data_IF_720444607001
#
_entry.id   IF_720444607001
#
_cell.length_a   1.000
_cell.length_b   1.000
_cell.length_c   1.000
_cell.angle_alpha   90.00
_cell.angle_beta   90.00
_cell.angle_gamma   90.00
#
_symmetry.space_group_name_H-M   'P 1'
#
loop_
_entity.id
_entity.type
_entity.pdbx_description
1 polymer ?
#
# COMPACT_ATOMS: atom_id res chain seq x y z
N UNK A 1 -11.92 7.52 -42.39
CA UNK A 1 -13.11 8.35 -41.58
C UNK A 1 -13.29 7.19 -40.81
N UNK A 2 -13.57 5.61 -40.70
CA UNK A 2 -14.20 4.41 -39.64
C UNK A 2 -13.10 4.40 -38.13
N UNK A 3 -11.98 4.56 -38.05
CA UNK A 3 -11.20 4.59 -36.96
C UNK A 3 -11.29 5.32 -36.20
N UNK A 4 -11.81 6.69 -36.71
CA UNK A 4 -12.01 7.75 -36.04
C UNK A 4 -12.95 7.91 -34.88
N UNK A 5 -14.05 7.22 -35.42
CA UNK A 5 -15.24 7.19 -35.26
C UNK A 5 -15.27 6.09 -34.22
N UNK A 6 -15.05 4.92 -34.41
CA UNK A 6 -14.75 3.81 -33.19
C UNK A 6 -13.89 4.24 -32.16
N UNK A 7 -12.49 4.77 -32.34
CA UNK A 7 -12.18 5.42 -31.21
C UNK A 7 -12.56 6.86 -30.39
N UNK A 8 -13.63 7.72 -31.02
CA UNK A 8 -14.25 8.20 -30.06
C UNK A 8 -15.76 7.71 -29.50
N UNK A 9 -16.04 6.42 -29.69
CA UNK A 9 -17.01 6.14 -29.28
C UNK A 9 -16.38 4.74 -28.10
N UNK A 10 -15.15 4.03 -28.24
CA UNK A 10 -14.48 3.47 -27.08
C UNK A 10 -14.31 4.40 -26.00
N UNK A 11 -13.75 5.52 -26.38
CA UNK A 11 -13.22 6.39 -25.09
C UNK A 11 -14.40 7.03 -24.69
N UNK A 12 -15.65 7.33 -25.24
CA UNK A 12 -16.94 7.93 -24.66
C UNK A 12 -17.53 6.42 -23.99
N UNK A 13 -17.78 5.21 -24.37
CA UNK A 13 -17.83 4.09 -23.58
C UNK A 13 -17.09 3.95 -22.25
N UNK A 14 -15.89 4.59 -22.10
CA UNK A 14 -15.11 4.06 -20.71
C UNK A 14 -15.32 4.96 -20.16
N UNK A 15 -15.88 6.76 -20.55
CA UNK A 15 -16.22 7.54 -19.66
C UNK A 15 -17.68 7.27 -19.06
N UNK A 16 -18.19 6.59 -19.62
CA UNK A 16 -19.69 6.53 -19.40
C UNK A 16 -19.54 5.41 -17.86
N UNK A 17 -19.04 4.31 -18.64
CA UNK A 17 -18.74 3.26 -17.15
C UNK A 17 -18.02 3.74 -16.10
N UNK A 18 -16.90 3.98 -16.48
CA UNK A 18 -16.68 5.10 -15.38
C UNK A 18 -17.62 5.72 -14.25
N UNK A 19 -18.33 6.51 -14.98
CA UNK A 19 -19.89 7.27 -14.30
C UNK A 19 -20.57 6.75 -13.61
N UNK A 20 -20.77 5.37 -13.87
CA UNK A 20 -21.72 3.87 -13.57
C UNK A 20 -21.02 3.05 -12.50
N UNK A 21 -19.61 3.26 -12.48
CA UNK A 21 -19.16 2.19 -11.36
C UNK A 21 -19.48 2.90 -9.75
N UNK A 22 -20.63 2.29 -9.33
CA UNK A 22 -20.50 2.26 -8.09
C UNK A 22 -19.38 2.46 -7.15
N UNK A 23 -19.80 3.06 -5.93
CA UNK A 23 -17.94 2.79 -5.25
C UNK A 23 -18.73 1.90 -4.31
N UNK A 24 -17.26 0.84 -4.51
CA UNK A 24 -16.85 -0.12 -3.35
C UNK A 24 -16.59 0.58 -2.37
N UNK A 25 -16.76 0.33 -1.30
CA UNK A 25 -16.71 0.64 0.05
C UNK A 25 -15.23 -0.24 0.62
N UNK A 26 -14.28 -0.42 -0.24
CA UNK A 26 -13.51 -1.56 0.09
C UNK A 26 -12.16 -0.34 0.16
N UNK A 27 -11.50 -0.47 0.70
CA UNK A 27 -9.97 0.14 1.13
C UNK A 27 -9.10 -0.63 1.50
N UNK A 28 -7.56 -0.01 1.14
CA UNK A 28 -6.84 -0.90 1.16
C UNK A 28 -5.61 -0.88 2.82
N UNK A 29 -6.90 -0.17 4.02
CA UNK A 29 -6.06 0.40 4.73
C UNK A 29 -5.13 1.18 5.09
N UNK A 30 -4.19 0.89 5.85
CA UNK A 30 -2.90 1.54 5.58
C UNK A 30 -1.65 0.76 4.71
N UNK A 31 -1.81 0.02 3.66
CA UNK A 31 -1.86 -0.19 2.41
C UNK A 31 -1.58 1.17 1.11
N UNK A 32 -0.63 0.92 0.48
CA UNK A 32 -0.46 1.78 -0.65
C UNK A 32 -2.21 1.57 -1.58
N UNK A 33 -2.39 2.27 -2.19
CA UNK A 33 -3.39 2.14 -4.09
C UNK A 33 -2.67 1.18 -4.87
N UNK A 34 -1.63 1.61 -5.39
CA UNK A 34 -0.69 0.77 -6.06
C UNK A 34 0.87 0.87 -5.68
N UNK A 35 1.60 0.21 -6.51
CA UNK A 35 3.50 0.21 -5.93
C UNK A 35 4.02 0.53 -7.46
N UNK A 36 4.67 1.93 -7.32
CA UNK A 36 5.02 2.39 -9.07
C UNK A 36 4.13 3.49 -9.22
N UNK A 37 4.40 4.49 -9.72
CA UNK A 37 3.18 5.54 -10.54
C UNK A 37 2.81 5.18 -11.77
N UNK A 38 3.00 4.46 -12.70
CA UNK A 38 2.27 3.17 -13.32
C UNK A 38 1.36 2.78 -12.93
N UNK A 39 1.00 1.63 -11.95
CA UNK A 39 0.17 1.09 -10.85
C UNK A 39 -0.75 1.75 -10.22
N UNK A 40 -0.60 2.78 -9.99
CA UNK A 40 -1.18 3.76 -9.14
C UNK A 40 -1.90 4.43 -9.83
N UNK A 41 -1.46 5.15 -11.43
CA UNK A 41 -2.55 5.60 -12.17
C UNK A 41 -3.54 4.60 -12.76
N UNK A 42 -3.23 3.30 -12.64
CA UNK A 42 -4.29 2.07 -12.85
C UNK A 42 -5.32 1.72 -11.85
N UNK A 43 -5.52 2.40 -10.79
CA UNK A 43 -5.95 2.15 -9.94
C UNK A 43 -5.26 1.22 -8.85
N UNK A 44 -4.17 0.68 -9.13
CA UNK A 44 -3.35 -0.16 -8.09
C UNK A 44 -3.05 -1.74 -9.23
N UNK A 45 -3.69 -1.32 -10.09
CA UNK A 45 -3.44 -3.16 -10.84
C UNK A 45 -2.38 -3.05 -11.22
N UNK A 46 -1.70 -4.34 -11.21
CA UNK A 46 -0.39 -4.17 -11.42
C UNK A 46 0.01 -6.12 -11.45
N UNK A 47 -0.86 -7.16 -11.00
CA UNK A 47 -0.93 -8.18 -10.36
C UNK A 47 -0.03 -8.97 -11.81
N UNK A 48 -1.05 -8.84 -12.62
CA UNK A 48 -0.66 -9.27 -13.72
C UNK A 48 -0.40 -8.38 -14.83
N UNK A 49 0.38 -7.15 -14.55
CA UNK A 49 0.79 -6.28 -15.77
C UNK A 49 2.15 -5.61 -15.67
N UNK A 50 3.28 -6.16 -15.76
CA UNK A 50 4.83 -5.88 -16.45
C UNK A 50 4.89 -4.74 -16.76
N UNK A 51 4.81 -3.61 -15.99
CA UNK A 51 4.91 -2.40 -16.76
C UNK A 51 5.93 -1.68 -17.22
N UNK A 52 7.15 -1.93 -15.93
CA UNK A 52 8.42 -1.30 -15.54
C UNK A 52 8.78 -1.93 -14.32
N UNK A 53 10.13 -1.25 -13.86
CA UNK A 53 10.84 -2.10 -12.81
C UNK A 53 9.91 -2.09 -11.39
N UNK A 54 9.07 -1.17 -11.47
CA UNK A 54 8.01 -1.25 -10.20
C UNK A 54 7.42 -2.06 -10.20
N UNK A 55 7.13 -3.02 -11.30
CA UNK A 55 6.19 -4.02 -11.19
C UNK A 55 6.69 -5.29 -10.40
N UNK A 56 7.85 -5.46 -10.19
CA UNK A 56 8.72 -5.99 -8.86
C UNK A 56 7.46 -5.72 -7.57
N UNK A 57 7.69 -5.26 -7.38
CA UNK A 57 6.67 -4.90 -5.68
C UNK A 57 5.55 -5.46 -5.39
N UNK A 58 4.94 -5.49 -6.91
CA UNK A 58 3.60 -5.82 -6.98
C UNK A 58 3.13 -7.51 -7.34
N UNK A 59 4.16 -7.87 -8.05
CA UNK A 59 4.31 -9.29 -8.31
C UNK A 59 6.06 -9.67 -8.97
N UNK A 60 5.91 -10.37 -8.15
CA UNK A 60 7.88 -11.21 -8.46
C UNK A 60 8.48 -11.57 -9.53
N UNK A 61 7.50 -12.30 -9.92
CA UNK A 61 7.59 -12.64 -11.46
C UNK A 61 7.84 -11.76 -12.72
N UNK A 62 7.15 -10.45 -12.20
CA UNK A 62 7.16 -9.65 -13.04
C UNK A 62 8.41 -9.18 -13.85
N UNK A 63 9.41 -9.28 -12.59
CA UNK A 63 11.13 -9.25 -12.87
C UNK A 63 11.63 -9.48 -14.00
N UNK A 64 10.93 -10.37 -14.64
CA UNK A 64 11.19 -11.48 -16.21
C UNK A 64 10.76 -10.94 -17.25
N UNK A 65 9.25 -9.78 -17.34
CA UNK A 65 9.04 -9.46 -18.33
C UNK A 65 9.22 -8.06 -18.71
N UNK A 66 9.80 -7.29 -17.39
CA UNK A 66 10.23 -5.72 -17.88
C UNK A 66 12.23 -5.87 -18.30
N UNK A 67 12.10 -4.53 -18.64
CA UNK A 67 13.58 -4.24 -19.35
C UNK A 67 14.50 -4.25 -18.08
N UNK A 68 15.99 -4.39 -18.73
CA UNK A 68 16.83 -3.93 -17.63
C UNK A 68 16.65 -2.56 -17.35
N UNK A 69 17.47 -1.70 -15.73
CA UNK A 69 17.12 -0.25 -15.86
C UNK A 69 16.96 -0.24 -14.49
N UNK A 70 16.18 1.20 -13.99
CA UNK A 70 15.84 1.54 -13.02
C UNK A 70 14.56 2.29 -12.87
N UNK A 71 13.53 2.51 -12.04
CA UNK A 71 12.61 3.87 -11.87
C UNK A 71 12.65 4.44 -10.83
N UNK A 72 12.51 5.73 -10.36
CA UNK A 72 12.23 6.20 -9.59
C UNK A 72 11.51 7.20 -9.29
N UNK A 73 10.45 7.53 -8.40
CA UNK A 73 9.68 7.96 -8.24
C UNK A 73 9.30 8.78 -6.48
N UNK A 74 8.17 10.15 -6.90
CA UNK A 74 8.09 10.52 -5.60
C UNK A 74 6.36 10.77 -5.81
N UNK A 75 5.98 10.66 -4.23
CA UNK A 75 4.65 10.78 -4.35
C UNK A 75 4.52 11.98 -3.53
N UNK A 76 3.66 13.10 -3.51
CA UNK A 76 2.91 13.58 -2.75
C UNK A 76 1.38 13.12 -2.00
N UNK A 77 1.89 12.54 -1.22
CA UNK A 77 -0.07 12.68 -0.60
C UNK A 77 -0.42 12.99 0.26
N UNK A 78 -1.48 13.66 -0.11
CA UNK A 78 -2.11 15.07 0.67
C UNK A 78 -3.41 14.49 1.50
N UNK A 79 -3.56 13.75 2.53
CA UNK A 79 -4.47 12.88 3.04
C UNK A 79 -5.60 14.14 3.62
N UNK A 80 -7.09 14.28 4.15
CA UNK A 80 -8.04 15.25 4.52
C UNK A 80 -8.62 14.11 5.51
N UNK A 81 -8.25 14.65 6.85
CA UNK A 81 -9.07 14.12 7.79
C UNK A 81 -9.57 15.13 8.87
N UNK A 82 -10.85 14.36 9.24
CA UNK A 82 -11.31 15.46 10.67
C UNK A 82 -12.48 13.97 11.10
N UNK A 83 -12.22 13.93 12.66
CA UNK A 83 -13.39 13.72 13.25
C UNK A 83 -14.51 15.04 13.73
N UNK A 84 -15.58 14.09 13.72
CA UNK A 84 -16.56 14.75 14.37
C UNK A 84 -17.49 13.98 15.46
N UNK A 85 -17.86 14.73 15.92
CA UNK A 85 -18.85 14.18 17.86
C UNK A 85 -20.01 14.38 17.96
N UNK A 86 -21.21 14.18 18.13
CA UNK A 86 -22.32 14.47 18.04
C UNK A 86 -22.41 15.36 19.91
N UNK A 87 -22.39 16.70 19.69
CA UNK A 87 -21.71 16.92 20.99
C UNK A 87 -23.18 16.92 21.95
N UNK A 88 -24.54 16.91 21.55
CA UNK A 88 -25.97 16.60 21.97
C UNK A 88 -25.61 15.78 22.99
N UNK A 89 -25.20 14.58 22.47
CA UNK A 89 -24.93 13.47 23.13
C UNK A 89 -23.98 13.21 24.21
N UNK A 90 -23.46 14.15 24.16
CA UNK A 90 -22.24 14.55 25.40
C UNK A 90 -22.34 15.69 26.71
N UNK A 91 -23.51 16.13 26.02
CA UNK A 91 -23.98 17.67 26.95
C UNK A 91 -23.18 19.05 26.75
N UNK A 92 -22.88 18.74 25.50
CA UNK A 92 -21.86 20.08 24.53
C UNK A 92 -23.54 21.06 23.50
N UNK A 93 -23.01 22.37 23.89
CA UNK A 93 -24.12 23.00 22.96
C UNK A 93 -24.48 22.72 21.21
N UNK A 94 -23.14 21.75 21.20
CA UNK A 94 -23.23 21.78 19.62
C UNK A 94 -22.03 20.88 18.99
N UNK A 95 -22.44 20.02 18.03
CA UNK A 95 -21.49 19.14 17.47
C UNK A 95 -19.94 20.01 17.53
N UNK A 96 -19.19 18.56 17.86
CA UNK A 96 -17.71 19.32 17.84
C UNK A 96 -17.14 18.67 16.78
N UNK A 97 -16.05 19.27 15.78
CA UNK A 97 -15.60 18.84 14.83
C UNK A 97 -14.13 18.95 15.33
N UNK A 98 -13.31 17.78 14.98
CA UNK A 98 -11.76 18.08 14.76
C UNK A 98 -10.77 17.62 13.73
N UNK A 99 -9.95 19.47 13.42
CA UNK A 99 -9.25 18.95 12.15
C UNK A 99 -8.01 18.38 12.56
N UNK A 100 -7.81 16.76 11.93
CA UNK A 100 -6.70 16.37 11.97
C UNK A 100 -5.41 16.74 10.86
N UNK A 101 -5.52 17.40 10.69
CA UNK A 101 -4.64 17.64 9.61
C UNK A 101 -3.15 18.53 9.86
N UNK A 102 -2.70 18.61 11.08
CA UNK A 102 -1.73 19.03 11.38
C UNK A 102 -0.27 19.05 11.33
N UNK A 103 -0.29 17.99 10.17
CA UNK A 103 0.60 17.29 9.39
C UNK A 103 -0.04 17.11 7.78
N UNK A 104 0.02 17.54 6.86
CA UNK A 104 -0.71 17.11 6.07
C UNK A 104 0.22 16.96 4.37
N UNK A 105 1.56 17.55 4.23
CA UNK A 105 1.83 16.66 3.24
C UNK A 105 3.03 15.67 3.28
N UNK A 106 2.84 14.73 2.68
CA UNK A 106 3.59 13.05 2.76
C UNK A 106 4.59 13.15 1.33
N UNK A 107 6.13 12.96 1.70
CA UNK A 107 6.56 12.84 -0.07
C UNK A 107 6.80 11.23 0.54
N UNK A 108 6.71 10.69 -0.02
CA UNK A 108 6.92 9.12 -0.16
C UNK A 108 7.81 8.83 -1.76
N UNK A 109 8.96 8.24 -1.40
CA UNK A 109 9.94 8.26 -2.47
C UNK A 109 9.70 6.70 -2.85
N UNK A 110 9.78 6.33 -3.87
CA UNK A 110 9.79 4.91 -4.08
C UNK A 110 11.20 4.76 -5.44
N UNK A 111 11.89 3.41 -5.82
CA UNK A 111 12.32 3.36 -6.37
C UNK A 111 13.04 1.36 -6.41
N UNK A 112 13.32 1.00 -7.96
CA UNK A 112 13.55 -0.08 -8.32
C UNK A 112 14.34 -0.27 -9.12
N UNK A 113 15.57 -1.17 -8.97
CA UNK A 113 16.23 -1.91 -10.49
C UNK A 113 16.40 -3.50 -10.83
N UNK A 114 16.41 -3.23 -12.15
CA UNK A 114 16.30 -4.52 -12.42
C UNK A 114 17.58 -5.13 -13.78
N UNK A 115 17.85 -6.60 -13.60
CA UNK A 115 19.25 -7.19 -14.50
C UNK A 115 18.64 -7.89 -14.75
N UNK A 116 19.04 -8.50 -15.60
CA UNK A 116 19.35 -9.71 -16.32
C UNK A 116 20.15 -10.39 -16.05
N UNK A 117 20.03 -11.93 -15.42
CA UNK A 117 21.37 -12.73 -15.74
C UNK A 117 21.01 -13.84 -16.34
N UNK A 118 22.63 -14.66 -16.57
CA UNK A 118 22.28 -15.95 -17.47
C UNK A 118 20.80 -16.54 -17.32
N UNK A 119 20.63 -17.29 -15.82
CA UNK A 119 19.51 -18.44 -15.99
C UNK A 119 18.34 -17.26 -14.80
N UNK A 120 18.13 -16.49 -14.48
CA UNK A 120 17.46 -15.47 -13.96
C UNK A 120 17.50 -14.30 -13.66
N UNK A 121 16.80 -13.26 -13.36
CA UNK A 121 16.34 -11.78 -13.75
C UNK A 121 16.66 -11.63 -12.09
N UNK A 122 17.92 -10.69 -11.32
CA UNK A 122 17.66 -10.12 -10.26
C UNK A 122 17.22 -8.49 -10.34
N UNK A 123 16.24 -8.00 -9.17
CA UNK A 123 15.02 -7.24 -8.97
C UNK A 123 15.47 -6.51 -7.41
N UNK A 124 15.14 -5.25 -7.38
CA UNK A 124 14.87 -4.78 -6.01
C UNK A 124 14.04 -3.87 -6.49
N UNK A 125 13.17 -3.73 -5.56
CA UNK A 125 12.03 -2.72 -4.87
C UNK A 125 12.16 -2.13 -3.58
N UNK A 126 12.38 -0.76 -3.94
CA UNK A 126 12.30 0.05 -2.40
C UNK A 126 11.04 0.65 -2.85
N UNK A 127 10.22 0.97 -1.67
CA UNK A 127 9.50 1.93 -1.89
C UNK A 127 8.75 2.24 -0.07
N UNK A 128 8.11 3.19 0.10
CA UNK A 128 7.56 3.90 1.40
C UNK A 128 6.09 3.50 1.06
N UNK A 129 5.64 2.91 2.56
CA UNK A 129 4.32 2.84 2.57
C UNK A 129 4.18 3.60 4.33
N UNK A 130 2.92 5.13 4.11
CA UNK A 130 2.70 5.82 5.20
C UNK A 130 1.49 6.77 4.37
N UNK A 131 2.14 8.12 5.12
CA UNK A 131 1.21 8.91 4.95
C UNK A 131 0.22 9.61 5.53
N UNK A 132 -0.98 8.17 5.73
CA UNK A 132 -2.15 9.06 6.65
C UNK A 132 -1.89 9.01 7.93
N UNK A 133 -0.96 9.53 8.47
CA UNK A 133 -0.92 9.88 9.83
C UNK A 133 -1.86 10.71 9.94
N UNK A 134 -2.20 10.99 11.36
CA UNK A 134 -2.92 11.80 12.10
C UNK A 134 -2.32 13.17 12.91
N UNK A 135 -2.73 14.35 13.14
CA UNK A 135 -2.10 16.03 13.89
C UNK A 135 -3.66 16.47 14.14
N UNK A 136 -4.08 16.05 15.41
CA UNK A 136 -5.18 17.14 15.94
C UNK A 136 -4.40 18.04 16.55
N UNK A 137 -4.26 19.74 16.76
CA UNK A 137 -4.39 20.81 17.82
C UNK A 137 -5.04 20.10 19.05
N UNK A 138 -5.98 20.01 19.16
CA UNK A 138 -7.16 19.47 20.42
C UNK A 138 -7.27 17.78 20.59
N UNK A 139 -7.44 17.34 21.38
CA UNK A 139 -7.37 15.72 21.08
C UNK A 139 -8.90 15.67 21.09
N UNK A 140 -9.17 15.09 20.08
CA UNK A 140 -10.61 14.21 19.66
C UNK A 140 -11.08 13.53 21.04
N UNK A 141 -10.11 12.50 21.39
CA UNK A 141 -10.56 11.41 22.97
C UNK A 141 -10.75 11.86 24.37
N UNK A 142 -11.29 13.42 23.92
CA UNK A 142 -11.94 14.27 25.07
C UNK A 142 -10.54 14.25 26.23
N UNK A 143 -8.83 14.23 25.44
CA UNK A 143 -8.23 14.60 26.29
C UNK A 143 -7.74 15.75 26.90
N UNK A 144 -6.69 15.90 26.80
CA UNK A 144 -6.17 17.20 27.21
C UNK A 144 -4.61 17.50 26.13
N UNK A 145 -4.35 18.19 25.37
CA UNK A 145 -3.21 18.56 24.69
C UNK A 145 -3.75 18.18 23.22
N UNK A 146 -2.94 17.85 22.24
CA UNK A 146 -2.38 17.70 21.08
C UNK A 146 -2.63 15.56 20.94
N UNK A 147 -3.23 15.78 20.07
CA UNK A 147 -3.35 13.91 19.67
C UNK A 147 -2.60 13.69 17.83
N UNK A 148 -2.72 12.38 18.06
CA UNK A 148 -2.12 12.27 16.66
C UNK A 148 -1.18 10.76 16.76
N UNK A 149 -1.05 9.76 15.41
CA UNK A 149 -0.47 8.49 14.94
C UNK A 149 0.26 9.09 13.93
N UNK A 150 1.56 8.46 14.21
CA UNK A 150 2.36 8.79 13.02
C UNK A 150 3.24 7.17 12.52
N UNK A 151 2.77 7.08 11.50
CA UNK A 151 3.22 5.35 10.38
C UNK A 151 4.23 5.67 9.81
N UNK A 152 5.14 5.13 9.72
CA UNK A 152 5.94 5.02 8.41
C UNK A 152 6.66 3.52 8.07
N UNK A 153 6.60 3.22 7.11
CA UNK A 153 6.83 1.66 6.66
C UNK A 153 8.18 2.03 5.33
N UNK A 154 9.76 1.61 5.50
CA UNK A 154 9.95 1.27 4.28
C UNK A 154 10.48 0.08 3.71
N UNK A 155 9.83 -0.48 2.75
CA UNK A 155 9.88 -1.80 2.42
C UNK A 155 11.16 -2.06 1.31
N UNK A 156 12.18 -2.88 1.20
CA UNK A 156 12.97 -3.08 0.26
C UNK A 156 12.79 -4.47 0.39
N UNK A 157 12.52 -4.66 -1.00
CA UNK A 157 12.14 -6.33 -1.59
C UNK A 157 13.76 -6.54 -3.11
N UNK A 158 14.33 -7.30 -1.93
CA UNK A 158 15.67 -7.95 -3.70
C UNK A 158 14.53 -9.51 -4.05
N UNK A 159 14.31 -9.43 -5.23
CA UNK A 159 14.19 -10.04 -5.88
C UNK A 159 15.00 -11.03 -7.22
N UNK A 160 14.48 -12.38 -7.06
CA UNK A 160 14.77 -13.34 -8.17
C UNK A 160 13.58 -13.60 -8.62
N UNK A 161 13.67 -14.05 -9.95
CA UNK A 161 12.86 -13.96 -11.10
C UNK A 161 13.05 -15.16 -11.56
N UNK A 162 12.61 -16.49 -12.03
CA UNK A 162 12.99 -17.50 -13.17
C UNK A 162 12.66 -17.87 -14.35
N UNK A 163 12.34 -17.27 -15.68
CA UNK A 163 11.64 -17.43 -16.58
C UNK A 163 11.57 -19.13 -16.57
N UNK A 164 10.36 -19.93 -16.64
CA UNK A 164 10.10 -21.11 -16.87
C UNK A 164 10.16 -21.40 -18.68
N UNK A 165 9.63 -20.21 -19.09
CA UNK A 165 9.59 -20.33 -20.94
C UNK A 165 9.74 -18.52 -21.22
N UNK A 166 9.18 -18.44 -22.34
CA UNK A 166 9.29 -16.88 -23.09
C UNK A 166 8.13 -16.25 -22.71
N UNK A 167 7.06 -17.35 -22.43
CA UNK A 167 5.76 -16.89 -21.67
C UNK A 167 5.43 -16.86 -20.18
N UNK A 168 6.09 -17.62 -19.56
CA UNK A 168 5.72 -17.91 -18.32
C UNK A 168 7.19 -17.31 -16.90
N UNK A 169 7.07 -17.00 -16.08
CA UNK A 169 7.96 -16.67 -15.30
C UNK A 169 7.35 -16.73 -13.91
N UNK A 170 8.35 -17.24 -12.77
CA UNK A 170 8.09 -17.36 -11.35
C UNK A 170 8.88 -16.16 -10.61
N UNK A 171 8.85 -16.30 -9.46
CA UNK A 171 9.64 -14.87 -8.84
C UNK A 171 9.65 -15.41 -6.85
N UNK A 172 10.86 -14.94 -6.20
CA UNK A 172 10.31 -14.58 -5.12
C UNK A 172 11.70 -13.96 -4.22
N UNK A 173 10.91 -12.88 -3.72
CA UNK A 173 11.13 -11.54 -3.14
C UNK A 173 11.30 -11.84 -1.61
N UNK A 174 12.27 -11.68 -1.01
CA UNK A 174 12.43 -11.11 0.36
C UNK A 174 11.99 -9.70 1.11
N UNK A 175 11.17 -9.69 1.68
CA UNK A 175 10.70 -8.25 1.82
C UNK A 175 11.15 -8.01 3.45
N UNK A 176 12.46 -6.99 3.40
CA UNK A 176 12.74 -6.31 4.34
C UNK A 176 11.69 -5.22 4.70
N UNK A 177 11.04 -5.23 5.89
CA UNK A 177 10.22 -4.03 6.46
C UNK A 177 11.01 -3.38 7.59
N UNK A 178 11.74 -1.68 7.50
CA UNK A 178 11.43 -1.12 8.79
C UNK A 178 10.30 0.04 9.04
N UNK A 179 9.59 -0.52 9.81
CA UNK A 179 8.32 0.82 10.38
C UNK A 179 9.12 2.06 11.53
N UNK A 180 8.36 2.72 11.72
CA UNK A 180 8.70 3.87 12.79
C UNK A 180 6.90 4.12 13.16
N UNK A 181 6.83 4.33 14.54
CA UNK A 181 5.52 4.51 15.33
C UNK A 181 5.58 5.43 16.05
N UNK A 182 4.81 6.55 16.48
CA UNK A 182 4.20 7.21 17.48
C UNK A 182 2.93 7.54 17.57
N UNK A 183 2.69 7.50 18.79
CA UNK A 183 0.95 7.85 18.72
C UNK A 183 1.17 9.06 20.25
N UNK A 184 0.31 10.59 20.29
CA UNK A 184 0.08 10.90 21.09
C UNK A 184 -1.47 11.10 21.56
N UNK A 185 -1.39 11.70 22.41
CA UNK A 185 -2.89 12.05 23.14
C UNK A 185 -3.78 10.79 23.28
N UNK A 186 -3.26 9.28 23.90
CA UNK A 186 -4.06 8.56 23.74
C UNK A 186 -4.18 8.54 25.86
N UNK A 187 -4.03 9.41 26.34
CA UNK A 187 -3.79 8.90 27.77
C UNK A 187 -5.07 8.39 28.45
N UNK A 188 -6.52 8.71 27.69
CA UNK A 188 -7.25 7.93 28.46
C UNK A 188 -7.45 6.22 28.61
N UNK A 189 -6.56 5.95 27.64
CA UNK A 189 -6.71 4.36 27.30
C UNK A 189 -5.10 4.11 28.23
N UNK A 190 -4.39 4.88 28.90
CA UNK A 190 -3.26 4.33 29.73
C UNK A 190 -3.07 3.87 31.19
N UNK A 191 -4.19 3.09 30.51
CA UNK A 191 -4.40 2.65 32.59
C UNK A 191 -4.49 1.16 32.23
N UNK A 192 -5.12 0.53 33.58
CA UNK A 192 -4.76 -1.00 33.57
C UNK A 192 -6.51 -1.44 33.64
N UNK A 193 -7.22 -0.75 33.12
CA UNK A 193 -8.87 -1.27 32.59
C UNK A 193 -8.61 -1.74 31.26
N UNK A 194 -7.88 -0.70 30.38
CA UNK A 194 -7.56 -0.49 28.87
C UNK A 194 -6.17 -0.75 28.46
N UNK A 195 -5.09 -1.21 28.87
CA UNK A 195 -4.14 -1.36 28.61
C UNK A 195 -3.42 -2.48 29.27
N UNK A 196 -2.95 -3.81 28.32
CA UNK A 196 -2.35 -4.63 29.25
C UNK A 196 -0.38 -3.78 29.76
N UNK A 197 -0.08 -2.80 29.56
CA UNK A 197 1.26 -2.54 29.74
C UNK A 197 1.11 -0.63 30.17
N UNK A 198 0.18 -0.05 31.09
CA UNK A 198 0.46 1.15 31.54
C UNK A 198 1.62 1.85 31.60
N UNK A 199 2.02 3.28 31.17
CA UNK A 199 2.86 3.63 30.57
C UNK A 199 3.74 3.91 29.17
N UNK A 200 2.92 2.58 28.56
CA UNK A 200 3.46 2.02 27.31
C UNK A 200 2.84 2.65 26.35
N UNK A 201 1.78 3.50 25.95
CA UNK A 201 0.82 3.51 25.43
C UNK A 201 0.74 4.97 23.97
N UNK A 202 0.86 5.86 24.76
CA UNK A 202 1.44 7.07 24.43
C UNK A 202 2.19 8.08 24.75
N UNK A 203 2.52 9.18 24.20
CA UNK A 203 3.57 10.08 24.36
C UNK A 203 5.01 9.43 24.53
N UNK A 204 5.14 8.09 24.32
CA UNK A 204 7.15 7.93 24.44
C UNK A 204 7.47 8.24 23.10
N UNK A 205 7.18 9.17 22.88
CA UNK A 205 8.42 9.42 21.06
C UNK A 205 8.31 8.36 20.59
N UNK A 206 9.04 8.23 19.26
CA UNK A 206 8.73 7.30 18.09
C UNK A 206 9.84 6.26 18.81
N UNK A 207 9.14 4.95 18.37
CA UNK A 207 9.70 3.74 18.33
C UNK A 207 9.69 3.12 16.99
N UNK A 208 10.68 1.97 16.95
CA UNK A 208 10.72 1.06 15.57
C UNK A 208 10.92 0.23 15.17
N UNK A 209 11.22 -1.05 14.97
CA UNK A 209 11.57 -2.32 14.48
C UNK A 209 11.23 -2.64 12.88
N UNK A 210 11.86 -3.20 12.93
CA UNK A 210 12.23 -4.55 11.82
C UNK A 210 11.88 -6.10 11.70
N UNK A 211 10.89 -6.26 10.45
CA UNK A 211 10.80 -7.53 10.61
C UNK A 211 11.09 -7.79 8.71
N UNK A 212 10.63 -8.65 8.64
CA UNK A 212 10.79 -9.81 7.40
C UNK A 212 9.65 -10.66 6.81
N UNK A 213 9.54 -10.80 5.66
CA UNK A 213 8.59 -11.53 5.04
C UNK A 213 8.78 -12.52 3.69
N UNK A 214 8.71 -13.29 3.02
CA UNK A 214 8.67 -13.48 1.99
C UNK A 214 7.87 -13.31 0.59
N UNK A 215 7.69 -12.82 -0.71
CA UNK A 215 6.16 -12.65 -1.45
C UNK A 215 7.29 -13.86 -2.89
N UNK A 216 6.11 -14.59 -2.70
CA UNK A 216 5.82 -15.29 -4.03
C UNK A 216 5.12 -14.83 -5.42
N UNK A 217 5.60 -14.97 -6.66
CA UNK A 217 4.76 -14.95 -7.55
C UNK A 217 4.82 -15.71 -8.93
N UNK A 218 3.60 -15.77 -9.83
CA UNK A 218 3.71 -16.29 -11.05
C UNK A 218 3.09 -15.37 -12.01
N UNK A 219 3.37 -14.82 -13.24
CA UNK A 219 2.92 -14.30 -14.13
C UNK A 219 3.20 -14.68 -15.66
N UNK A 220 2.00 -15.19 -16.22
CA UNK A 220 2.09 -15.84 -17.44
C UNK A 220 1.18 -14.92 -19.22
N UNK A 221 1.69 -14.93 -20.31
CA UNK A 221 1.45 -14.73 -21.51
C UNK A 221 0.50 -16.20 -21.80
N UNK A 222 -1.28 -15.44 -21.64
CA UNK A 222 -2.05 -16.79 -21.83
C UNK A 222 -2.44 -16.73 -23.54
N UNK A 223 -2.30 -15.29 -24.07
CA UNK A 223 -2.60 -14.95 -25.50
C UNK A 223 -1.57 -13.92 -25.81
N UNK A 224 -1.10 -13.72 -27.06
CA UNK A 224 0.04 -12.53 -27.69
C UNK A 224 -0.79 -10.94 -26.97
N UNK A 225 -2.34 -10.74 -26.81
CA UNK A 225 -2.60 -9.67 -26.10
C UNK A 225 -3.40 -9.85 -24.50
N UNK A 226 -2.89 -11.29 -23.94
CA UNK A 226 -3.74 -10.84 -22.76
C UNK A 226 -2.46 -12.20 -21.29
N UNK A 227 -2.20 -11.42 -20.22
CA UNK A 227 -1.34 -11.66 -18.76
C UNK A 227 -2.41 -11.60 -18.15
N UNK A 228 -2.48 -12.58 -17.42
CA UNK A 228 -2.40 -13.28 -15.90
C UNK A 228 -1.37 -13.16 -14.86
N UNK A 229 -1.35 -13.01 -13.85
CA UNK A 229 -0.60 -13.37 -12.54
C UNK A 229 -1.36 -13.31 -11.32
N UNK A 230 -0.41 -13.94 -10.49
CA UNK A 230 -0.76 -14.35 -9.06
C UNK A 230 0.40 -14.13 -8.41
N UNK A 231 0.10 -13.20 -7.37
CA UNK A 231 1.18 -13.12 -6.10
C UNK A 231 0.78 -13.06 -4.96
N UNK A 232 1.56 -13.84 -4.00
CA UNK A 232 1.64 -14.50 -2.57
C UNK A 232 2.45 -13.55 -1.90
N UNK A 233 2.10 -12.18 -1.05
CA UNK A 233 3.07 -11.86 0.17
C UNK A 233 2.97 -12.16 1.21
N UNK A 234 3.65 -13.03 1.98
CA UNK A 234 3.45 -13.60 3.44
C UNK A 234 3.22 -12.70 4.55
N UNK A 235 2.45 -12.79 5.56
CA UNK A 235 3.08 -11.61 6.94
C UNK A 235 4.47 -11.99 7.10
N UNK A 236 4.37 -10.20 7.23
CA UNK A 236 5.50 -9.75 7.61
C UNK A 236 6.04 -10.02 9.18
N UNK A 237 7.01 -10.53 9.92
CA UNK A 237 6.85 -10.92 11.51
C UNK A 237 8.22 -9.74 11.84
N UNK A 238 7.08 -8.88 11.98
CA UNK A 238 7.96 -7.39 13.09
C UNK A 238 8.38 -7.73 14.13
N UNK A 239 9.26 -7.14 14.66
CA UNK A 239 9.90 -6.76 15.94
C UNK A 239 9.14 -6.41 16.49
N UNK A 240 9.05 -6.48 18.21
CA UNK A 240 8.18 -5.60 18.80
C UNK A 240 8.14 -4.14 19.11
N UNK A 241 7.12 -3.68 19.38
CA UNK A 241 7.93 -1.91 19.68
C UNK A 241 7.52 -1.96 21.36
N UNK A 242 8.47 -2.03 21.56
CA UNK A 242 8.68 -1.73 23.41
C UNK A 242 8.13 -0.29 23.89
N UNK A 243 8.47 0.36 23.50
CA UNK A 243 7.69 2.07 23.89
C UNK A 243 5.95 2.02 23.74
N UNK A 244 5.49 1.05 22.76
CA UNK A 244 4.31 0.67 22.72
C UNK A 244 3.59 -0.55 22.96
N UNK A 245 3.94 -0.95 24.09
CA UNK A 245 3.98 -2.36 24.59
C UNK A 245 2.42 -2.60 24.85
N UNK A 246 1.93 -1.37 25.54
CA UNK A 246 0.77 -1.29 26.17
C UNK A 246 -0.53 -0.99 24.81
N UNK A 247 -0.36 -0.66 23.95
CA UNK A 247 -1.16 -0.07 23.31
C UNK A 247 -1.29 -1.29 21.89
N UNK A 248 -0.43 -2.23 21.60
CA UNK A 248 -1.05 -3.05 20.48
C UNK A 248 -0.85 -4.32 21.39
N UNK A 249 -1.48 -5.64 20.83
CA UNK A 249 -1.54 -7.32 20.66
C UNK A 249 -0.22 -7.65 21.46
N UNK A 250 0.06 -8.50 22.08
CA UNK A 250 1.24 -9.53 22.24
C UNK A 250 2.74 -8.57 22.98
N UNK A 251 2.13 -7.60 23.42
CA UNK A 251 3.10 -6.49 24.19
C UNK A 251 3.70 -5.98 23.10
N UNK A 252 2.82 -5.19 21.97
CA UNK A 252 3.86 -4.51 21.10
C UNK A 252 4.10 -5.01 19.64
N UNK A 253 3.14 -6.23 19.54
CA UNK A 253 3.52 -6.79 17.91
C UNK A 253 2.64 -5.85 17.16
N UNK A 254 2.85 -5.46 15.84
CA UNK A 254 2.49 -4.64 14.95
C UNK A 254 2.92 -5.17 13.53
N UNK A 255 2.66 -6.73 13.48
CA UNK A 255 3.14 -7.19 12.02
C UNK A 255 2.49 -6.67 10.60
N UNK A 256 3.03 -6.66 9.79
CA UNK A 256 2.56 -6.32 7.98
C UNK A 256 1.59 -7.74 7.55
N UNK A 257 0.20 -7.39 7.48
CA UNK A 257 -0.80 -8.50 7.43
C UNK A 257 -0.34 -9.38 5.75
N UNK A 258 -0.54 -10.38 5.75
CA UNK A 258 -0.45 -11.36 4.69
C UNK A 258 -1.57 -10.59 3.06
N UNK A 259 -0.56 -11.06 2.09
CA UNK A 259 -1.97 -10.61 1.18
C UNK A 259 -1.61 -11.74 -0.17
N UNK A 260 -2.80 -11.95 -0.87
CA UNK A 260 -2.87 -12.21 -1.62
C UNK A 260 -3.26 -11.56 -3.19
N UNK A 261 -2.86 -11.62 -4.16
CA UNK A 261 -3.04 -11.30 -5.07
C UNK A 261 -3.59 -11.69 -6.31
N UNK A 262 -4.63 -11.59 -7.06
CA UNK A 262 -4.80 -12.20 -8.99
C UNK A 262 -5.15 -11.25 -9.53
N UNK A 263 -4.45 -10.71 -11.17
CA UNK A 263 -5.32 -10.07 -11.54
C UNK A 263 -4.67 -10.37 -13.23
N UNK A 264 -5.39 -9.50 -14.11
CA UNK A 264 -4.67 -9.74 -15.71
C UNK A 264 -4.29 -8.24 -16.32
N UNK A 265 -4.06 -8.54 -17.63
CA UNK A 265 -3.73 -7.46 -18.31
C UNK A 265 -4.12 -7.86 -19.92
N UNK A 266 -5.18 -7.11 -20.49
CA UNK A 266 -5.59 -7.25 -21.53
C UNK A 266 -5.57 -6.16 -22.93
N UNK A 267 -4.64 -6.42 -23.86
CA UNK A 267 -4.34 -5.43 -24.78
C UNK A 267 -6.02 -5.41 -25.82
N UNK A 268 -7.29 -4.73 -25.16
CA UNK A 268 -8.40 -5.81 -25.98
C UNK A 268 -8.06 -4.05 -27.52
N UNK A 269 -7.22 -3.41 -27.41
CA UNK A 269 -7.42 -2.68 -28.87
C UNK A 269 -5.37 -2.34 -28.94
N UNK A 270 -4.78 -1.79 -29.99
CA UNK A 270 -3.40 -1.56 -30.06
C UNK A 270 -3.39 0.19 -29.35
N UNK A 271 -4.13 0.73 -28.88
CA UNK A 271 -4.01 1.72 -27.85
C UNK A 271 -5.05 1.60 -26.57
N UNK A 272 -5.42 0.57 -26.03
CA UNK A 272 -6.40 0.47 -25.42
C UNK A 272 -6.03 -1.07 -24.58
N UNK A 273 -5.41 -0.89 -23.20
CA UNK A 273 -5.08 -2.02 -22.48
C UNK A 273 -5.86 -1.63 -20.79
N UNK A 274 -6.77 -2.88 -20.84
CA UNK A 274 -7.59 -3.27 -20.36
C UNK A 274 -6.88 -4.14 -18.49
N UNK A 275 -6.92 -3.49 -17.50
CA UNK A 275 -6.52 -4.15 -15.95
C UNK A 275 -6.89 -4.16 -15.13
N UNK A 276 -7.06 -5.62 -14.72
CA UNK A 276 -7.95 -5.75 -13.21
C UNK A 276 -7.13 -6.59 -12.20
N UNK A 277 -7.26 -5.98 -11.24
CA UNK A 277 -6.52 -7.08 -9.56
C UNK A 277 -7.86 -6.95 -8.62
N UNK A 278 -7.63 -8.21 -8.65
CA UNK A 278 -8.64 -8.47 -7.03
C UNK A 278 -7.31 -9.10 -5.65
N UNK A 279 -7.15 -7.99 -4.28
CA UNK A 279 -6.37 -8.51 -3.44
C UNK A 279 -7.60 -8.73 -2.32
N UNK A 280 -6.65 -10.10 -1.30
CA UNK A 280 -7.44 -10.21 -0.13
C UNK A 280 -6.25 -10.04 0.94
N UNK A 281 -6.18 -9.23 1.59
CA UNK A 281 -5.61 -9.04 2.86
C UNK A 281 -6.16 -9.62 3.84
N UNK A 282 -5.07 -10.35 4.55
CA UNK A 282 -5.58 -11.50 6.27
C UNK A 282 -4.62 -10.59 7.31
#
# INVERSE_FOLDING_TARGET
MHASILRRSLLSTAILLSLTAAPSFATNGLAPIGLGMEHRSLGGAGTGYAANTSSIASNPAATSFVADGYDVGLEIFQPKRSASFNGKAFGMPADVNYDGNGKQNFFIPEGSYKRSLNQFDFGVAVYGNGGMNTSYKQNPNFGVGKAGVDYQQLFVAPTLSYPLNDQHAIGISANLVYHKFKAEGLQNFDNAQFSANPGHVTNNGYDSSTGMGVSIGWQGKLAPSLSLGVAYRSKVSMGKLDQYSGLFANAGEFDVPAALSAGFAWQAAPNTLIVGDVQRIN
#
